data_IF_082625745792
#
_entry.id   IF_082625745792
#
_cell.length_a   1.000
_cell.length_b   1.000
_cell.length_c   1.000
_cell.angle_alpha   90.00
_cell.angle_beta   90.00
_cell.angle_gamma   90.00
#
_symmetry.space_group_name_H-M   'P 1'
#
loop_
_entity.id
_entity.type
_entity.pdbx_description
1 polymer ?
#
# COMPACT_ATOMS: atom_id res chain seq x y z
N UNK A 1 9.26 5.82 7.80
CA UNK A 1 8.51 4.99 9.07
C UNK A 1 9.47 4.65 9.71
N UNK A 2 10.48 3.32 9.72
CA UNK A 2 11.13 3.57 10.84
C UNK A 2 11.45 4.42 11.83
N UNK A 3 11.93 5.41 11.76
CA UNK A 3 12.54 6.21 12.80
C UNK A 3 11.26 7.13 12.95
N UNK A 4 10.22 7.26 12.85
CA UNK A 4 8.85 8.00 13.36
C UNK A 4 7.49 6.66 13.94
N UNK A 5 8.34 5.51 13.50
CA UNK A 5 7.13 4.38 14.29
C UNK A 5 7.63 3.45 15.29
N UNK A 6 9.20 3.48 15.13
CA UNK A 6 10.23 2.45 15.44
C UNK A 6 9.35 0.77 14.95
N UNK A 7 9.21 1.24 13.31
CA UNK A 7 8.42 0.14 13.16
C UNK A 7 9.66 -0.36 11.60
N UNK A 8 10.92 -0.72 12.01
CA UNK A 8 11.93 -1.21 10.28
C UNK A 8 11.38 -1.54 9.12
N UNK A 9 10.60 -3.17 10.03
CA UNK A 9 10.37 -3.73 8.57
C UNK A 9 9.01 -3.47 7.94
N UNK A 10 7.98 -2.58 8.82
CA UNK A 10 7.04 -2.00 7.96
C UNK A 10 7.86 -1.23 6.96
N UNK A 11 8.99 0.18 7.21
CA UNK A 11 9.28 0.70 6.15
C UNK A 11 10.12 -0.07 5.31
N UNK A 12 10.41 -1.20 5.42
CA UNK A 12 11.08 -2.34 4.05
C UNK A 12 9.49 -2.39 3.32
N UNK A 13 8.68 -3.04 4.04
CA UNK A 13 7.49 -3.29 3.87
C UNK A 13 7.05 -2.37 2.83
N UNK A 14 6.65 -0.90 3.32
CA UNK A 14 6.47 0.12 2.40
C UNK A 14 7.10 -0.07 1.44
N UNK A 15 8.37 0.70 1.59
CA UNK A 15 9.02 0.66 0.23
C UNK A 15 9.17 -0.31 -0.89
N UNK A 16 8.87 -1.55 -0.70
CA UNK A 16 8.74 -2.69 -1.35
C UNK A 16 7.45 -2.64 -1.80
N UNK A 17 6.51 -3.02 -1.50
CA UNK A 17 5.14 -3.35 -1.39
C UNK A 17 4.34 -1.82 -2.50
N UNK A 18 4.82 -0.31 -2.27
CA UNK A 18 3.91 0.74 -2.13
C UNK A 18 4.48 1.39 -3.48
N UNK A 19 6.48 1.65 -2.65
CA UNK A 19 7.20 2.40 -3.67
C UNK A 19 7.75 1.82 -4.79
N UNK A 20 8.63 0.90 -4.83
CA UNK A 20 9.06 0.23 -5.62
C UNK A 20 8.44 -0.85 -6.53
N UNK A 21 7.63 -1.24 -5.79
CA UNK A 21 6.77 -2.60 -6.38
C UNK A 21 7.31 -3.71 -6.64
N UNK A 22 8.59 -4.06 -7.00
CA UNK A 22 9.69 -4.79 -6.98
C UNK A 22 10.02 -5.83 -5.42
N UNK A 23 10.32 -6.92 -5.73
CA UNK A 23 10.71 -7.99 -4.97
C UNK A 23 12.22 -8.44 -4.79
N UNK A 24 13.48 -7.53 -5.38
CA UNK A 24 14.51 -8.13 -5.35
C UNK A 24 15.40 -7.97 -4.57
N UNK A 25 16.64 -8.26 -4.13
CA UNK A 25 17.32 -9.14 -3.31
C UNK A 25 18.26 -8.02 -2.45
N UNK A 26 18.49 -7.36 -3.70
CA UNK A 26 19.20 -5.87 -3.04
C UNK A 26 18.79 -4.86 -2.69
N UNK A 27 17.51 -4.53 -3.60
CA UNK A 27 17.05 -3.63 -2.91
C UNK A 27 16.15 -4.05 -1.38
N UNK A 28 15.41 -5.37 -1.26
CA UNK A 28 15.25 -5.56 0.04
C UNK A 28 16.28 -5.80 1.01
N UNK A 29 17.88 -5.84 0.87
CA UNK A 29 19.25 -5.84 1.50
C UNK A 29 19.36 -4.08 2.24
N UNK A 30 19.22 -3.33 0.83
CA UNK A 30 19.17 -2.33 0.70
C UNK A 30 18.73 -1.18 1.78
N UNK A 31 17.19 -1.16 1.65
CA UNK A 31 16.45 -0.87 2.07
C UNK A 31 16.04 -1.31 3.99
N UNK A 32 16.27 -2.90 4.09
CA UNK A 32 16.28 -3.38 5.27
C UNK A 32 17.70 -2.59 5.85
N UNK A 33 19.04 -2.45 5.55
CA UNK A 33 20.31 -1.73 6.53
C UNK A 33 19.70 -0.11 6.61
N UNK A 34 18.94 0.25 5.63
CA UNK A 34 18.82 1.87 5.78
C UNK A 34 17.90 1.86 7.21
N UNK A 35 16.66 1.07 6.42
CA UNK A 35 15.48 1.13 8.14
C UNK A 35 16.27 1.05 9.18
N UNK A 36 16.84 0.01 9.42
CA UNK A 36 17.14 -0.23 10.58
C UNK A 36 18.35 0.70 10.89
N UNK A 37 19.48 1.07 10.25
CA UNK A 37 20.35 2.60 10.64
C UNK A 37 19.57 3.68 11.28
N UNK A 38 18.54 4.03 10.56
CA UNK A 38 17.56 5.17 10.82
C UNK A 38 16.37 4.53 12.60
N UNK A 39 16.07 3.45 12.28
CA UNK A 39 15.57 2.97 14.30
C UNK A 39 16.74 3.22 14.96
N UNK A 40 17.89 2.32 14.97
CA UNK A 40 18.94 2.59 15.58
C UNK A 40 19.57 4.07 16.16
N UNK A 41 19.62 5.06 15.04
CA UNK A 41 19.95 6.23 15.28
C UNK A 41 18.95 6.88 16.46
N UNK A 42 17.45 6.78 15.93
CA UNK A 42 16.62 7.92 16.62
C UNK A 42 16.47 7.07 18.08
N UNK A 43 15.89 6.05 18.41
CA UNK A 43 16.23 5.27 19.02
C UNK A 43 17.33 5.32 20.60
N UNK A 44 18.71 4.21 19.78
CA UNK A 44 19.71 3.94 20.35
C UNK A 44 20.47 5.46 20.98
N UNK A 45 20.46 6.07 19.60
CA UNK A 45 21.61 7.16 19.71
C UNK A 45 20.83 8.44 20.56
N UNK A 46 19.63 9.06 19.71
CA UNK A 46 19.07 9.81 20.30
C UNK A 46 18.30 9.77 21.82
N UNK A 47 17.50 8.30 22.05
CA UNK A 47 16.60 8.46 22.95
C UNK A 47 15.29 8.43 23.11
N UNK A 48 14.98 8.77 21.36
CA UNK A 48 13.53 8.81 20.78
C UNK A 48 12.55 7.68 21.35
N UNK A 49 11.97 7.33 22.42
CA UNK A 49 10.62 6.45 22.23
C UNK A 49 9.45 6.85 21.45
N UNK A 50 9.10 5.17 20.90
CA UNK A 50 8.10 5.33 19.75
C UNK A 50 6.97 5.81 20.40
N UNK A 51 6.55 7.05 19.18
CA UNK A 51 5.42 7.88 19.48
C UNK A 51 4.02 7.19 19.90
N UNK A 52 3.67 6.06 18.92
CA UNK A 52 2.53 4.44 19.17
C UNK A 52 2.89 3.53 19.71
N UNK A 53 2.46 3.05 20.87
CA UNK A 53 2.09 1.82 21.60
C UNK A 53 1.42 1.31 21.87
N UNK A 54 0.43 0.51 21.29
CA UNK A 54 -0.82 -0.07 21.25
C UNK A 54 -0.35 -1.71 21.90
N UNK A 55 -1.27 -2.09 22.97
CA UNK A 55 -1.50 -3.38 23.06
C UNK A 55 -2.61 -4.07 22.83
N UNK A 56 -2.02 -5.61 22.41
CA UNK A 56 -3.33 -6.43 21.91
C UNK A 56 -3.20 -7.44 23.02
N UNK A 57 -4.86 -7.93 23.19
CA UNK A 57 -4.78 -8.24 24.81
C UNK A 57 -4.52 -10.23 23.90
N UNK A 58 -5.02 -10.62 23.37
CA UNK A 58 -5.59 -11.36 22.52
C UNK A 58 -6.26 -11.83 21.32
N UNK A 59 -6.22 -13.16 20.30
CA UNK A 59 -6.83 -12.99 19.13
C UNK A 59 -8.47 -13.14 19.62
N UNK A 60 -9.55 -12.42 18.90
CA UNK A 60 -10.64 -12.41 19.65
C UNK A 60 -11.61 -13.72 19.32
N UNK A 61 -12.49 -14.37 20.25
CA UNK A 61 -13.35 -15.69 19.88
C UNK A 61 -14.00 -15.57 18.27
N UNK A 62 -13.51 -16.74 18.16
CA UNK A 62 -14.00 -17.17 16.62
C UNK A 62 -15.58 -16.14 16.07
N UNK A 63 -16.71 -16.49 17.48
CA UNK A 63 -17.75 -16.01 17.46
C UNK A 63 -18.12 -14.25 16.50
N UNK A 64 -16.92 -14.08 17.02
CA UNK A 64 -16.86 -12.45 16.84
C UNK A 64 -15.76 -12.20 15.46
N UNK A 65 -15.30 -13.16 14.80
CA UNK A 65 -14.89 -12.66 13.59
C UNK A 65 -15.91 -12.13 12.51
N UNK A 66 -17.76 -12.16 12.71
CA UNK A 66 -18.14 -11.25 11.76
C UNK A 66 -17.87 -9.75 12.22
N UNK A 67 -17.56 -9.70 13.46
CA UNK A 67 -17.61 -8.17 13.42
C UNK A 67 -16.20 -7.49 12.83
N UNK A 68 -15.05 -8.10 13.15
CA UNK A 68 -13.79 -8.33 11.83
C UNK A 68 -14.07 -7.95 10.35
N UNK A 69 -15.29 -8.55 9.85
CA UNK A 69 -15.60 -8.47 8.60
C UNK A 69 -16.17 -7.33 8.60
N UNK A 70 -17.15 -6.53 9.43
CA UNK A 70 -17.18 -5.85 9.57
C UNK A 70 -16.92 -4.23 9.44
N UNK A 71 -15.78 -4.52 10.29
CA UNK A 71 -14.86 -3.34 10.34
C UNK A 71 -14.08 -3.54 9.21
N UNK A 72 -13.57 -4.48 8.43
CA UNK A 72 -13.07 -4.48 7.12
C UNK A 72 -13.66 -3.59 6.21
N UNK A 73 -14.68 -4.21 6.18
CA UNK A 73 -15.90 -3.43 5.28
C UNK A 73 -16.02 -1.70 5.21
N UNK A 74 -16.86 -1.74 6.76
CA UNK A 74 -16.00 0.05 6.98
C UNK A 74 -14.91 0.60 6.72
N UNK A 75 -13.78 -0.19 6.74
CA UNK A 75 -12.51 0.51 6.71
C UNK A 75 -12.29 0.57 5.27
N UNK A 76 -12.69 -0.15 4.42
CA UNK A 76 -12.33 -0.20 3.06
C UNK A 76 -13.70 0.93 2.26
N UNK A 77 -14.61 1.32 2.81
CA UNK A 77 -15.41 2.22 2.14
C UNK A 77 -14.72 3.68 2.71
N UNK A 78 -14.41 3.99 3.99
CA UNK A 78 -13.73 4.90 4.37
C UNK A 78 -12.59 5.73 4.00
N UNK A 79 -11.95 4.17 3.43
CA UNK A 79 -10.81 4.97 2.83
C UNK A 79 -10.92 5.10 1.71
N UNK A 80 -11.85 4.32 0.55
CA UNK A 80 -11.97 4.91 -0.40
C UNK A 80 -13.09 6.47 -0.11
N UNK A 81 -13.14 6.90 0.61
CA UNK A 81 -14.16 7.98 0.48
C UNK A 81 -12.51 9.01 1.23
N UNK A 82 -11.98 8.76 2.08
CA UNK A 82 -10.60 9.16 2.25
C UNK A 82 -10.06 9.58 1.01
N UNK A 83 -9.49 9.00 -0.15
CA UNK A 83 -8.85 9.23 -1.13
C UNK A 83 -9.42 9.92 -2.11
N UNK A 84 -11.04 9.85 -2.25
CA UNK A 84 -11.98 10.49 -3.18
C UNK A 84 -12.21 12.34 -2.94
N UNK A 85 -12.37 12.26 -1.26
CA UNK A 85 -11.89 13.86 -0.94
C UNK A 85 -10.87 14.36 -0.62
N UNK A 86 -9.65 13.91 -0.20
CA UNK A 86 -8.10 14.18 -0.65
C UNK A 86 -8.04 14.72 -1.97
N UNK A 87 -8.70 13.95 -3.64
CA UNK A 87 -7.57 14.49 -4.45
C UNK A 87 -9.22 15.24 -5.00
N UNK A 88 -10.46 15.17 -4.44
CA UNK A 88 -11.42 16.60 -4.53
C UNK A 88 -10.51 18.14 -4.22
N UNK A 89 -10.51 17.65 -2.69
CA UNK A 89 -9.62 19.08 -2.62
C UNK A 89 -8.30 19.60 -3.04
N UNK A 90 -7.26 18.70 -3.35
CA UNK A 90 -6.21 18.89 -4.38
C UNK A 90 -6.81 19.62 -5.43
N UNK A 91 -7.69 19.27 -5.81
CA UNK A 91 -8.61 19.61 -7.43
C UNK A 91 -9.05 21.13 -7.55
N UNK A 92 -9.80 21.27 -6.37
CA UNK A 92 -10.13 22.46 -5.71
C UNK A 92 -9.39 23.64 -5.39
N UNK A 93 -8.01 23.59 -4.62
CA UNK A 93 -6.92 24.22 -4.49
C UNK A 93 -6.20 24.40 -5.60
N UNK A 94 -6.33 23.46 -7.00
CA UNK A 94 -5.91 24.14 -8.18
C UNK A 94 -6.23 24.80 -9.26
N UNK A 95 -8.06 24.76 -8.66
CA UNK A 95 -8.58 25.92 -9.52
C UNK A 95 -8.85 27.43 -8.83
N UNK A 96 -8.80 27.12 -7.31
CA UNK A 96 -8.39 28.96 -7.02
C UNK A 96 -6.69 28.98 -7.16
N UNK A 97 -5.83 28.41 -7.29
CA UNK A 97 -4.61 28.52 -7.57
C UNK A 97 -3.88 29.13 -8.75
N UNK A 98 -4.95 29.44 -9.67
CA UNK A 98 -4.55 30.05 -11.20
C UNK A 98 -4.21 31.65 -10.84
N UNK A 99 -4.88 32.02 -9.43
CA UNK A 99 -4.36 33.48 -9.35
C UNK A 99 -3.32 34.03 -8.35
N UNK A 100 -2.87 32.55 -7.75
CA UNK A 100 -1.24 33.07 -6.55
C UNK A 100 -1.14 31.70 -5.81
N UNK A 101 0.01 31.04 -6.14
CA UNK A 101 0.63 30.27 -5.75
C UNK A 101 0.26 29.84 -4.40
N UNK A 102 0.59 31.25 -3.57
CA UNK A 102 0.71 31.44 -2.21
C UNK A 102 0.05 31.54 -1.39
N UNK A 103 -1.63 31.56 -2.25
CA UNK A 103 -2.63 31.91 -1.34
C UNK A 103 -3.12 30.35 -1.03
N UNK A 104 -2.69 29.17 -1.66
CA UNK A 104 -3.12 27.85 -1.03
C UNK A 104 -2.72 27.53 0.36
N UNK A 105 -1.66 27.95 0.35
CA UNK A 105 -1.29 28.09 1.86
C UNK A 105 -2.00 28.87 3.14
N UNK A 106 -2.23 30.01 3.08
CA UNK A 106 -3.16 31.11 3.83
C UNK A 106 -4.18 30.21 4.44
N UNK A 107 -5.36 29.19 3.61
CA UNK A 107 -6.47 28.26 4.04
C UNK A 107 -5.39 27.41 5.54
N UNK A 108 -4.79 26.64 5.28
CA UNK A 108 -4.90 25.68 6.49
C UNK A 108 -4.01 26.57 7.44
N UNK A 109 -2.89 27.21 7.45
CA UNK A 109 -2.37 28.25 8.24
C UNK A 109 -3.48 28.80 8.89
N UNK A 110 -4.14 29.51 8.10
CA UNK A 110 -5.70 30.13 8.52
C UNK A 110 -6.08 29.21 10.09
N UNK A 111 -6.59 28.23 9.35
CA UNK A 111 -7.12 27.36 9.74
C UNK A 111 -6.50 26.15 10.66
N UNK A 112 -5.20 26.43 10.81
CA UNK A 112 -4.51 25.69 11.62
C UNK A 112 -4.47 26.39 13.10
N UNK A 113 -4.55 27.56 13.08
CA UNK A 113 -4.13 29.23 13.99
C UNK A 113 -5.52 29.10 14.40
N UNK A 114 -7.29 28.72 13.97
CA UNK A 114 -8.12 29.00 14.23
C UNK A 114 -8.32 27.57 15.37
N UNK A 115 -7.86 26.44 14.62
CA UNK A 115 -7.88 24.82 15.34
C UNK A 115 -7.11 25.14 16.81
N UNK A 116 -5.92 25.54 16.60
CA UNK A 116 -5.18 25.83 17.80
C UNK A 116 -5.87 26.14 18.99
N UNK A 117 -6.98 26.69 18.67
CA UNK A 117 -7.31 27.68 19.92
C UNK A 117 -8.76 27.11 20.36
N UNK A 118 -9.10 26.46 19.39
CA UNK A 118 -10.92 26.03 19.42
C UNK A 118 -10.72 23.98 19.60
N UNK A 119 -9.17 23.87 19.22
CA UNK A 119 -9.68 21.85 19.60
C UNK A 119 -8.23 22.06 19.26
N UNK A 120 -6.98 21.79 20.35
CA UNK A 120 -6.08 21.66 19.86
C UNK A 120 -5.64 20.30 19.51
N UNK A 121 -6.27 19.35 20.02
CA UNK A 121 -6.47 17.54 20.04
C UNK A 121 -5.93 17.49 18.53
N UNK A 122 -6.63 18.59 17.61
CA UNK A 122 -7.07 17.87 16.10
C UNK A 122 -4.81 18.21 15.58
N UNK A 123 -4.77 19.27 16.09
CA UNK A 123 -3.26 19.64 15.51
C UNK A 123 -2.07 18.35 14.96
N UNK A 124 -1.06 18.67 14.14
CA UNK A 124 0.17 18.16 14.20
C UNK A 124 -0.30 17.18 13.48
N UNK A 125 0.27 15.74 13.81
CA UNK A 125 0.19 14.39 13.69
C UNK A 125 -1.42 13.64 14.09
N UNK A 126 -1.82 14.24 15.26
CA UNK A 126 -2.54 13.91 16.15
C UNK A 126 -2.62 12.66 17.85
N UNK A 127 -0.92 13.15 17.69
CA UNK A 127 -0.67 12.64 18.98
C UNK A 127 -1.53 12.43 20.37
N UNK A 128 -1.94 13.57 20.51
CA UNK A 128 -2.71 13.81 21.41
C UNK A 128 -4.52 13.08 21.22
N UNK A 129 -4.91 12.78 20.33
CA UNK A 129 -5.77 12.13 20.01
C UNK A 129 -5.26 10.62 20.21
N UNK A 130 -3.90 10.36 20.04
CA UNK A 130 -3.90 8.77 20.15
C UNK A 130 -3.69 8.34 21.52
N UNK A 131 -3.16 9.02 22.16
CA UNK A 131 -2.99 8.88 23.80
C UNK A 131 -4.41 9.56 24.42
N UNK A 132 -5.55 9.79 23.91
CA UNK A 132 -6.84 9.67 24.51
C UNK A 132 -7.43 8.64 23.87
N UNK A 133 -7.28 7.52 22.51
CA UNK A 133 -7.61 6.64 22.58
C UNK A 133 -7.05 5.36 23.01
N UNK A 134 -5.68 5.43 23.56
CA UNK A 134 -5.32 3.97 24.05
C UNK A 134 -5.66 4.00 25.43
N UNK A 135 -5.99 5.36 26.08
CA UNK A 135 -6.66 5.06 27.05
C UNK A 135 -8.06 5.77 27.62
N UNK A 136 -9.16 4.45 27.00
CA UNK A 136 -10.51 5.06 26.40
C UNK A 136 -10.92 5.20 28.26
N UNK A 137 -10.93 5.91 29.04
CA UNK A 137 -11.78 6.18 30.45
C UNK A 137 -12.30 7.86 30.36
N UNK A 138 -13.83 6.79 29.20
CA UNK A 138 -14.55 7.67 29.28
C UNK A 138 -15.00 8.43 27.80
N UNK A 139 -14.13 8.07 27.10
CA UNK A 139 -14.50 8.40 25.78
C UNK A 139 -15.75 8.16 25.31
N UNK A 140 -17.01 8.78 24.93
CA UNK A 140 -18.07 8.86 24.20
C UNK A 140 -18.04 8.55 22.96
N UNK A 141 -18.70 7.66 21.90
CA UNK A 141 -18.55 7.32 20.68
C UNK A 141 -19.14 8.50 19.79
N UNK A 142 -20.06 9.25 20.19
CA UNK A 142 -19.94 11.03 19.61
C UNK A 142 -18.41 11.86 19.38
N UNK A 143 -17.55 11.31 20.66
CA UNK A 143 -16.76 12.45 20.37
C UNK A 143 -15.77 11.22 19.71
N UNK A 144 -15.42 10.19 19.48
CA UNK A 144 -14.39 9.59 18.78
C UNK A 144 -14.84 10.22 17.07
N UNK A 145 -16.03 10.09 16.81
CA UNK A 145 -16.77 10.35 15.06
C UNK A 145 -16.30 11.63 14.72
N UNK A 146 -17.13 12.75 16.06
CA UNK A 146 -16.58 13.95 15.65
C UNK A 146 -15.13 14.20 15.26
N UNK A 147 -14.00 13.41 16.73
CA UNK A 147 -12.82 13.52 16.17
C UNK A 147 -12.19 13.37 15.04
N UNK A 148 -12.84 11.96 14.46
CA UNK A 148 -12.29 11.13 12.93
C UNK A 148 -12.54 12.86 11.73
N UNK A 149 -14.08 12.80 11.87
CA UNK A 149 -14.41 13.62 10.84
C UNK A 149 -13.84 14.95 11.10
N UNK A 150 -13.23 15.57 12.39
CA UNK A 150 -12.34 16.76 12.37
C UNK A 150 -11.49 16.20 12.06
N UNK A 151 -10.52 15.58 12.35
CA UNK A 151 -9.03 14.85 11.60
C UNK A 151 -9.16 14.65 10.29
N UNK A 152 -9.88 13.95 10.00
CA UNK A 152 -9.86 14.14 8.26
C UNK A 152 -10.48 15.37 7.65
N UNK A 153 -11.03 16.28 8.09
CA UNK A 153 -11.41 17.80 7.00
C UNK A 153 -10.08 18.39 7.41
N UNK A 154 -9.07 18.40 8.60
CA UNK A 154 -8.08 19.29 8.68
C UNK A 154 -7.05 18.64 7.85
N UNK A 155 -6.96 17.58 7.93
CA UNK A 155 -6.11 16.53 7.69
C UNK A 155 -6.15 17.20 6.01
N UNK A 156 -7.17 16.84 5.02
CA UNK A 156 -7.34 17.05 3.75
C UNK A 156 -7.78 18.26 3.71
N UNK A 157 -7.36 19.35 3.91
CA UNK A 157 -8.06 20.82 3.99
C UNK A 157 -6.32 21.19 3.26
N UNK A 158 -5.31 20.48 4.89
CA UNK A 158 -3.84 20.80 4.82
C UNK A 158 -3.12 20.50 4.05
N UNK A 159 -3.38 18.85 3.75
CA UNK A 159 -2.55 18.43 2.37
C UNK A 159 -2.65 18.68 1.13
N UNK A 160 -4.51 18.89 1.28
CA UNK A 160 -5.06 19.58 -0.31
C UNK A 160 -4.26 20.56 -1.01
N UNK A 161 -3.87 21.40 -0.07
CA UNK A 161 -3.52 22.37 -0.46
C UNK A 161 -1.90 22.69 -1.18
N UNK A 162 -1.16 21.77 -0.83
CA UNK A 162 0.29 21.59 -1.27
C UNK A 162 1.42 22.18 -0.29
N UNK A 163 1.06 22.17 0.87
CA UNK A 163 2.01 22.09 1.69
C UNK A 163 3.00 21.04 2.07
N UNK A 164 3.98 20.98 2.31
CA UNK A 164 4.66 20.13 2.60
C UNK A 164 4.18 18.94 4.07
N UNK A 165 4.36 17.90 3.70
CA UNK A 165 4.09 17.30 5.14
C UNK A 165 3.85 15.95 4.54
N UNK A 166 3.51 15.03 5.74
CA UNK A 166 3.19 13.47 5.74
C UNK A 166 1.69 13.71 5.91
N UNK A 167 0.89 12.08 5.57
CA UNK A 167 -0.32 11.65 5.82
C UNK A 167 -0.07 10.69 6.38
N UNK A 168 0.42 9.77 6.39
CA UNK A 168 0.64 8.42 7.08
C UNK A 168 0.42 8.73 8.57
N UNK A 169 0.96 9.32 9.29
CA UNK A 169 0.83 9.55 10.77
C UNK A 169 -0.72 10.04 11.03
N UNK A 170 -1.28 10.76 10.23
CA UNK A 170 -2.92 11.50 10.33
C UNK A 170 -4.14 10.02 9.79
N UNK A 171 -3.28 9.03 9.29
CA UNK A 171 -4.01 7.99 8.65
C UNK A 171 -4.19 7.09 9.80
N UNK A 172 -2.97 7.20 10.42
CA UNK A 172 -3.06 6.09 11.50
C UNK A 172 -3.92 6.13 12.29
N UNK A 173 -3.66 7.84 12.59
CA UNK A 173 -4.51 8.10 14.13
C UNK A 173 -5.98 7.83 13.83
N UNK A 174 -6.07 7.91 12.11
CA UNK A 174 -7.79 8.20 11.52
C UNK A 174 -8.11 6.30 11.89
N UNK A 175 -7.39 5.40 11.53
CA UNK A 175 -7.40 4.23 12.13
C UNK A 175 -7.53 3.70 13.17
N UNK A 176 -6.82 4.20 13.79
CA UNK A 176 -7.17 4.04 15.80
C UNK A 176 -8.87 4.63 16.03
N UNK A 177 -9.14 5.62 15.23
CA UNK A 177 -10.56 6.19 15.74
C UNK A 177 -11.51 5.31 15.22
N UNK A 178 -11.33 4.82 13.82
CA UNK A 178 -12.20 4.21 13.53
C UNK A 178 -12.51 3.21 13.90
N UNK A 179 -11.40 2.47 14.49
CA UNK A 179 -11.67 0.75 15.33
C UNK A 179 -11.57 1.49 16.61
N UNK A 180 -11.42 2.45 17.58
CA UNK A 180 -12.37 2.64 18.85
C UNK A 180 -13.72 3.48 18.62
N UNK A 181 -13.88 4.20 17.49
CA UNK A 181 -15.84 4.09 17.74
C UNK A 181 -16.25 2.78 16.67
N UNK A 182 -15.59 1.78 16.13
CA UNK A 182 -16.38 0.31 15.67
C UNK A 182 -16.88 -0.11 17.44
N UNK A 183 -15.56 -0.39 18.06
CA UNK A 183 -15.71 -1.27 19.05
C UNK A 183 -16.67 -0.57 20.18
N UNK A 184 -16.72 0.78 20.05
CA UNK A 184 -17.76 1.44 21.26
C UNK A 184 -19.15 1.30 20.66
N UNK A 185 -19.17 1.16 19.49
CA UNK A 185 -20.63 0.75 18.86
C UNK A 185 -21.29 -0.70 18.98
N UNK A 186 -20.55 -1.35 18.66
CA UNK A 186 -20.45 -3.16 19.33
C UNK A 186 -20.66 -3.19 20.45
N UNK A 187 -20.23 -2.55 21.41
CA UNK A 187 -20.41 -2.59 22.99
C UNK A 187 -21.90 -1.66 23.27
N UNK A 188 -22.34 -0.71 22.48
CA UNK A 188 -23.59 -0.31 22.77
C UNK A 188 -24.63 -0.85 22.04
N UNK A 189 -24.63 -1.64 20.92
CA UNK A 189 -25.55 -2.27 20.41
C UNK A 189 -25.62 -3.74 20.25
N UNK A 190 -24.42 -4.49 20.68
CA UNK A 190 -24.84 -5.97 20.54
C UNK A 190 -23.74 -6.44 21.93
N UNK A 191 -23.23 -5.38 23.03
CA UNK A 191 -23.40 -5.85 23.88
C UNK A 191 -21.62 -6.61 24.27
N UNK A 192 -20.50 -5.93 23.45
CA UNK A 192 -19.15 -6.77 23.14
C UNK A 192 -18.31 -6.02 24.24
N UNK A 193 -17.44 -7.08 24.35
CA UNK A 193 -16.49 -7.28 25.88
C UNK A 193 -15.52 -6.01 25.57
N UNK A 194 -15.47 -4.65 26.06
CA UNK A 194 -14.83 -3.65 25.92
C UNK A 194 -13.35 -4.29 26.43
N UNK A 195 -12.90 -5.62 26.37
CA UNK A 195 -11.71 -5.87 26.83
C UNK A 195 -10.75 -5.94 25.63
N UNK A 196 -11.87 -6.50 24.74
CA UNK A 196 -11.27 -6.14 23.31
C UNK A 196 -11.30 -5.43 22.46
N UNK A 197 -11.24 -3.96 23.40
CA UNK A 197 -10.99 -2.33 22.61
C UNK A 197 -9.89 -2.36 22.30
N UNK A 198 -8.73 -2.50 22.48
CA UNK A 198 -7.63 -2.32 21.89
C UNK A 198 -7.36 -2.84 20.44
N UNK A 199 -7.72 -4.42 20.42
CA UNK A 199 -7.61 -4.71 19.50
C UNK A 199 -7.95 -4.25 18.36
N UNK A 200 -9.57 -3.65 18.37
CA UNK A 200 -10.31 -3.31 17.58
C UNK A 200 -9.58 -1.79 17.00
N UNK A 201 -8.98 -1.17 17.96
CA UNK A 201 -7.71 -0.07 17.55
C UNK A 201 -7.41 -0.30 16.58
N UNK A 202 -6.03 -1.97 16.90
CA UNK A 202 -5.01 -1.78 15.87
C UNK A 202 -5.56 -2.41 14.86
N UNK A 203 -6.76 -2.95 14.76
CA UNK A 203 -7.43 -3.68 13.29
C UNK A 203 -7.77 -2.47 12.82
N UNK A 204 -8.73 -1.24 13.22
CA UNK A 204 -8.73 -0.09 12.44
C UNK A 204 -7.62 0.73 12.42
N UNK A 205 -6.67 0.64 12.28
CA UNK A 205 -5.28 0.87 11.62
C UNK A 205 -4.66 0.15 10.75
N UNK A 206 -4.91 -1.31 10.76
CA UNK A 206 -4.58 -1.91 9.45
C UNK A 206 -5.29 -1.46 8.09
N UNK A 207 -6.79 -1.79 8.27
CA UNK A 207 -7.74 -1.86 7.56
C UNK A 207 -7.77 -0.39 6.76
N UNK A 208 -8.06 0.71 7.94
CA UNK A 208 -7.60 2.36 7.32
C UNK A 208 -6.22 1.99 6.24
N UNK A 209 -5.42 1.58 6.87
CA UNK A 209 -4.40 1.90 5.97
C UNK A 209 -3.90 1.20 4.61
N UNK A 210 -4.55 -0.19 4.69
CA UNK A 210 -4.48 -1.30 3.87
C UNK A 210 -5.28 -0.43 2.59
N UNK A 211 -7.05 0.20 3.17
CA UNK A 211 -7.60 0.37 2.38
C UNK A 211 -7.03 2.04 1.16
N UNK A 212 -6.47 2.90 2.14
CA UNK A 212 -5.98 4.20 1.63
C UNK A 212 -4.68 3.93 0.68
N UNK A 213 -4.08 3.38 1.24
CA UNK A 213 -2.35 3.01 0.45
C UNK A 213 -2.10 2.25 -0.49
N UNK A 214 -3.11 0.82 -0.27
CA UNK A 214 -2.91 -0.17 -1.05
C UNK A 214 -2.16 -1.36 -0.90
N UNK A 215 -1.44 -0.71 0.24
CA UNK A 215 -0.26 -1.74 0.79
C UNK A 215 -0.80 -2.96 2.03
N UNK A 216 -2.01 -3.79 2.01
CA UNK A 216 -2.28 -4.85 2.76
C UNK A 216 -1.44 -5.40 3.67
N UNK A 217 0.15 -5.67 3.09
CA UNK A 217 1.34 -6.61 3.93
C UNK A 217 1.77 -5.65 4.69
N UNK A 218 2.19 -3.97 4.27
CA UNK A 218 2.38 -3.24 4.95
C UNK A 218 1.49 -3.13 6.36
N UNK A 219 0.49 -2.88 6.28
CA UNK A 219 -0.91 -2.55 7.16
C UNK A 219 -0.80 -3.47 8.22
N UNK A 220 -0.48 -5.08 7.87
CA UNK A 220 -0.73 -6.06 9.21
C UNK A 220 0.74 -5.76 9.82
N UNK A 221 1.67 -5.55 9.14
CA UNK A 221 3.29 -5.58 9.77
C UNK A 221 3.68 -5.01 10.44
N UNK A 222 3.01 -3.48 10.31
CA UNK A 222 2.91 -2.33 10.54
C UNK A 222 2.22 -2.58 12.04
N UNK A 223 1.19 -3.39 12.36
CA UNK A 223 0.29 -3.53 13.77
C UNK A 223 1.28 -4.46 14.37
N UNK A 224 1.56 -5.85 13.94
CA UNK A 224 2.69 -6.25 14.53
C UNK A 224 4.10 -5.43 15.28
N UNK A 225 4.64 -4.62 14.77
CA UNK A 225 5.48 -3.83 14.83
C UNK A 225 5.49 -2.84 16.54
N UNK A 226 4.11 -2.11 15.79
CA UNK A 226 2.96 -1.58 16.65
C UNK A 226 3.29 -2.08 18.25
N UNK A 227 2.26 -3.19 18.05
CA UNK A 227 1.90 -4.17 19.17
C UNK A 227 3.20 -4.84 19.53
N UNK A 228 4.15 -5.13 19.11
CA UNK A 228 4.83 -6.51 19.37
C UNK A 228 4.45 -7.97 19.75
N UNK A 229 3.01 -7.90 19.21
CA UNK A 229 2.83 -9.61 19.86
C UNK A 229 2.26 -9.94 17.93
N UNK A 230 2.42 -11.13 17.96
CA UNK A 230 1.82 -12.06 16.77
C UNK A 230 0.47 -12.59 16.71
N UNK A 231 -0.01 -12.58 18.14
CA UNK A 231 -1.52 -12.91 18.11
C UNK A 231 -2.50 -13.15 17.63
N UNK A 232 -2.40 -11.97 16.95
CA UNK A 232 -3.24 -10.76 16.29
C UNK A 232 -3.20 -11.66 14.92
N UNK A 233 -2.45 -11.86 14.31
CA UNK A 233 -1.56 -12.25 12.90
C UNK A 233 -3.40 -12.48 11.92
N UNK A 234 -3.86 -13.42 12.01
CA UNK A 234 -5.21 -13.71 11.67
C UNK A 234 -6.42 -12.68 11.05
N UNK A 235 -6.24 -12.16 12.55
CA UNK A 235 -7.89 -10.90 12.58
C UNK A 235 -7.03 -10.02 12.01
N UNK A 236 -5.74 -9.64 11.77
CA UNK A 236 -4.91 -8.52 10.92
C UNK A 236 -5.08 -8.80 9.85
N UNK A 237 -4.93 -9.36 9.11
CA UNK A 237 -4.74 -10.21 7.73
C UNK A 237 -6.27 -10.18 7.48
N UNK A 238 -6.96 -10.73 8.06
CA UNK A 238 -8.42 -10.80 7.32
C UNK A 238 -8.99 -9.10 7.47
N UNK A 239 -8.61 -8.54 8.20
CA UNK A 239 -9.50 -6.77 8.01
C UNK A 239 -8.60 -6.37 7.09
N UNK A 240 -7.57 -6.33 6.98
CA UNK A 240 -6.39 -5.43 6.10
C UNK A 240 -6.93 -6.14 4.54
N UNK A 241 -7.01 -7.24 4.37
CA UNK A 241 -7.64 -7.88 2.60
C UNK A 241 -8.60 -7.48 2.32
N UNK A 242 -9.60 -7.50 3.31
CA UNK A 242 -11.15 -6.85 3.10
C UNK A 242 -11.01 -5.92 3.62
N UNK A 243 -10.85 -4.82 3.62
CA UNK A 243 -10.58 -3.69 3.35
C UNK A 243 -9.89 -3.14 1.95
N UNK A 244 -8.83 -3.71 1.81
CA UNK A 244 -7.85 -3.29 0.42
C UNK A 244 -9.05 -3.96 -1.02
N UNK A 245 -9.98 -5.15 -0.78
CA UNK A 245 -10.73 -5.83 -1.15
C UNK A 245 -11.85 -4.66 -1.67
N UNK A 246 -12.64 -4.20 -0.56
CA UNK A 246 -13.49 -3.17 -0.14
C UNK A 246 -13.47 -1.98 -1.19
N UNK A 247 -12.23 -1.58 -0.83
CA UNK A 247 -11.48 -0.35 -1.52
C UNK A 247 -11.22 -0.53 -2.94
N UNK A 248 -10.64 -1.20 -3.31
CA UNK A 248 -10.51 -1.77 -5.06
C UNK A 248 -11.93 -1.84 -5.75
N UNK A 249 -12.91 -2.55 -5.07
CA UNK A 249 -14.16 -2.00 -5.55
C UNK A 249 -15.32 -1.18 -6.31
N UNK A 250 -14.60 0.01 -5.47
CA UNK A 250 -15.34 1.22 -5.25
C UNK A 250 -14.51 2.38 -6.15
N UNK A 251 -13.48 0.96 -7.16
CA UNK A 251 -12.87 2.23 -8.71
C UNK A 251 -11.85 3.39 -8.21
N UNK A 252 -11.42 3.58 -6.73
CA UNK A 252 -10.93 4.87 -6.34
C UNK A 252 -9.21 4.49 -6.36
N UNK A 253 -8.89 5.49 -7.34
CA UNK A 253 -7.08 5.33 -7.19
C UNK A 253 -6.48 5.11 -6.19
N UNK A 254 -5.43 4.03 -6.11
CA UNK A 254 -4.13 4.57 -4.88
C UNK A 254 -3.93 5.67 -4.41
N UNK A 255 -3.76 6.05 -3.33
CA UNK A 255 -3.15 7.18 -2.87
C UNK A 255 -1.86 7.83 -3.31
N UNK A 256 -0.44 6.68 -3.18
CA UNK A 256 0.42 7.33 -3.84
C UNK A 256 0.35 7.44 -5.31
N UNK A 257 -0.15 6.40 -6.07
CA UNK A 257 -0.38 6.33 -7.36
C UNK A 257 -0.70 7.89 -7.77
N UNK A 258 -1.80 8.31 -7.43
CA UNK A 258 -2.58 9.37 -7.95
C UNK A 258 -1.92 10.15 -7.44
N UNK A 259 -0.87 10.56 -6.45
CA UNK A 259 0.15 11.74 -6.56
C UNK A 259 0.65 12.00 -7.52
N UNK A 260 1.81 10.67 -7.72
CA UNK A 260 2.73 10.18 -8.59
C UNK A 260 2.55 10.66 -9.76
N UNK A 261 0.95 9.79 -9.97
CA UNK A 261 0.59 10.43 -12.00
C UNK A 261 0.34 11.67 -12.64
N UNK A 262 0.01 12.48 -11.17
CA UNK A 262 -0.47 13.65 -11.15
C UNK A 262 1.13 14.88 -11.44
N UNK A 263 1.94 13.95 -10.82
CA UNK A 263 3.47 14.53 -10.56
C UNK A 263 3.60 14.88 -12.30
N UNK A 264 3.73 13.69 -12.26
CA UNK A 264 4.38 13.31 -14.13
C UNK A 264 3.57 13.24 -14.90
N UNK A 265 2.56 14.20 -14.75
CA UNK A 265 1.47 14.52 -15.87
C UNK A 265 0.69 12.64 -16.46
N UNK A 266 0.87 11.74 -16.08
CA UNK A 266 0.71 10.86 -16.86
C UNK A 266 -0.78 10.39 -16.44
N UNK A 267 -1.28 9.66 -17.12
CA UNK A 267 -2.98 9.09 -16.96
C UNK A 267 -2.25 7.98 -16.09
N UNK A 268 -3.54 7.96 -15.01
CA UNK A 268 -3.20 6.49 -14.40
C UNK A 268 -4.15 5.33 -14.90
N UNK A 269 -3.01 4.58 -15.47
CA UNK A 269 -4.01 3.72 -16.16
C UNK A 269 -3.91 2.08 -15.01
N UNK A 270 -5.02 2.03 -14.43
CA UNK A 270 -5.62 1.15 -13.59
C UNK A 270 -5.65 -0.28 -14.31
N UNK A 271 -4.55 -1.07 -14.16
CA UNK A 271 -4.68 -2.38 -14.59
C UNK A 271 -6.08 -3.09 -14.66
N UNK A 272 -7.09 -3.03 -13.15
CA UNK A 272 -8.00 -3.47 -12.72
C UNK A 272 -9.10 -3.20 -13.69
N UNK A 273 -9.26 -1.99 -14.79
CA UNK A 273 -10.48 -1.39 -14.84
C UNK A 273 -10.28 -1.61 -16.34
N UNK A 274 -9.12 -1.05 -17.03
CA UNK A 274 -9.28 -1.19 -18.82
C UNK A 274 -8.81 -2.23 -19.34
N UNK A 275 -10.20 -2.77 -19.83
CA UNK A 275 -10.37 -4.28 -20.53
C UNK A 275 -9.11 -3.73 -21.72
N UNK A 276 -8.03 -4.09 -21.78
CA UNK A 276 -6.94 -3.81 -22.18
C UNK A 276 -6.87 -3.87 -23.50
N UNK A 277 -6.85 -2.80 -24.75
CA UNK A 277 -6.25 -3.16 -25.77
C UNK A 277 -4.50 -2.28 -25.52
N UNK A 278 -3.54 -3.34 -26.09
CA UNK A 278 -2.03 -3.06 -26.07
C UNK A 278 -0.89 -3.03 -24.94
N UNK A 279 -1.25 -3.25 -23.41
CA UNK A 279 -0.66 -3.80 -22.60
C UNK A 279 0.28 -4.77 -22.84
N UNK A 280 1.28 -4.31 -22.60
CA UNK A 280 2.82 -5.31 -23.00
C UNK A 280 3.33 -6.11 -21.57
N UNK A 281 3.75 -7.24 -21.72
CA UNK A 281 4.30 -7.98 -20.54
C UNK A 281 5.33 -8.60 -20.77
N UNK A 282 6.13 -8.40 -20.00
CA UNK A 282 7.77 -9.49 -20.38
C UNK A 282 7.54 -10.28 -19.49
N UNK A 283 7.94 -11.60 -20.35
CA UNK A 283 8.66 -12.78 -19.81
C UNK A 283 9.62 -13.22 -19.75
N UNK A 284 10.41 -13.87 -19.11
CA UNK A 284 11.46 -14.73 -19.39
C UNK A 284 10.94 -16.16 -19.79
N UNK A 285 12.21 -16.88 -20.27
CA UNK A 285 11.83 -18.27 -21.23
C UNK A 285 13.15 -18.88 -20.93
N UNK A 286 13.42 -20.40 -20.87
CA UNK A 286 14.50 -20.38 -20.73
C UNK A 286 14.40 -21.58 -22.17
N UNK A 287 15.86 -21.91 -23.22
CA UNK A 287 16.03 -22.72 -23.88
C UNK A 287 16.43 -23.83 -23.25
N UNK A 288 16.06 -24.73 -23.19
CA UNK A 288 15.55 -26.19 -22.75
C UNK A 288 16.74 -26.87 -23.26
N UNK A 289 17.78 -28.10 -23.03
CA UNK A 289 18.17 -28.54 -23.80
C UNK A 289 17.87 -29.62 -24.82
N UNK A 290 18.35 -29.81 -25.99
CA UNK A 290 17.46 -30.39 -26.93
C UNK A 290 16.32 -30.06 -27.00
N UNK A 291 15.58 -28.96 -26.81
CA UNK A 291 14.66 -28.12 -27.11
C UNK A 291 14.73 -27.84 -29.06
N UNK A 292 13.55 -27.75 -29.43
CA UNK A 292 13.20 -27.32 -30.48
C UNK A 292 14.29 -25.90 -30.78
N UNK A 293 13.95 -25.38 -29.99
CA UNK A 293 15.27 -23.77 -30.40
C UNK A 293 16.24 -24.12 -30.23
N UNK A 294 17.11 -24.82 -29.56
CA UNK A 294 18.73 -25.20 -29.48
C UNK A 294 18.78 -24.94 -30.87
N UNK A 295 19.72 -24.17 -31.54
CA UNK A 295 20.53 -24.48 -32.86
C UNK A 295 19.56 -23.53 -34.02
N UNK A 296 18.52 -22.43 -33.63
CA UNK A 296 18.06 -22.25 -34.38
C UNK A 296 18.63 -20.79 -34.53
N UNK A 297 17.85 -20.05 -36.24
CA UNK A 297 18.50 -18.37 -35.39
C UNK A 297 17.18 -17.73 -35.17
N UNK A 298 17.43 -17.02 -34.48
CA UNK A 298 16.11 -15.36 -34.12
C UNK A 298 15.12 -15.91 -34.68
N UNK A 299 15.59 -15.49 -36.53
CA UNK A 299 14.60 -15.02 -37.34
C UNK A 299 13.88 -16.75 -37.90
N UNK A 300 14.56 -17.43 -37.91
CA UNK A 300 13.70 -18.61 -38.41
C UNK A 300 12.97 -18.88 -37.42
N UNK A 301 12.93 -18.43 -36.14
CA UNK A 301 11.97 -19.22 -34.83
C UNK A 301 10.92 -18.79 -35.38
N UNK A 302 9.80 -19.41 -35.34
CA UNK A 302 8.16 -19.21 -35.36
C UNK A 302 7.52 -18.35 -34.39
N UNK A 303 8.21 -17.31 -34.36
CA UNK A 303 7.40 -16.65 -32.52
C UNK A 303 5.81 -16.32 -32.76
N UNK A 304 5.23 -16.22 -31.53
CA UNK A 304 3.85 -16.07 -31.22
C UNK A 304 3.88 -14.82 -31.73
N UNK A 305 2.30 -14.49 -32.48
CA UNK A 305 1.94 -13.01 -33.05
C UNK A 305 2.25 -12.23 -31.96
N UNK A 306 2.82 -10.61 -32.09
CA UNK A 306 3.15 -9.75 -31.20
C UNK A 306 4.08 -9.88 -29.63
N UNK A 307 4.62 -11.16 -30.45
CA UNK A 307 6.14 -11.37 -29.69
C UNK A 307 7.53 -11.01 -29.92
N UNK A 308 8.10 -10.59 -28.98
CA UNK A 308 8.96 -10.51 -29.47
C UNK A 308 10.66 -10.68 -28.32
N UNK A 309 11.74 -11.29 -28.88
CA UNK A 309 12.65 -11.59 -27.89
C UNK A 309 13.54 -10.02 -28.03
N UNK A 310 13.36 -9.37 -26.52
CA UNK A 310 14.28 -8.20 -26.44
C UNK A 310 16.09 -8.46 -26.12
N UNK A 311 16.08 -9.21 -25.23
CA UNK A 311 17.50 -9.85 -24.86
C UNK A 311 17.41 -11.36 -24.47
N UNK A 312 18.81 -11.50 -24.62
CA UNK A 312 18.95 -13.41 -24.33
C UNK A 312 20.24 -12.72 -23.12
N UNK A 313 20.11 -13.39 -21.91
CA UNK A 313 21.19 -13.70 -21.20
C UNK A 313 21.77 -15.14 -21.36
N UNK A 314 22.94 -14.94 -21.79
CA UNK A 314 23.62 -16.45 -22.00
C UNK A 314 24.91 -16.17 -20.78
N UNK A 315 25.22 -16.93 -20.02
CA UNK A 315 26.09 -17.35 -19.13
C UNK A 315 26.71 -16.34 -18.32
N UNK A 316 25.48 -15.50 -17.77
CA UNK A 316 25.55 -14.34 -17.16
C UNK A 316 25.93 -13.14 -18.01
N UNK A 317 26.08 -13.00 -19.64
CA UNK A 317 26.05 -11.97 -20.50
C UNK A 317 25.21 -11.62 -21.19
N UNK A 318 24.78 -10.40 -21.44
CA UNK A 318 23.05 -9.97 -21.70
C UNK A 318 24.20 -9.49 -23.26
N UNK A 319 22.90 -10.30 -23.93
CA UNK A 319 23.64 -10.19 -25.31
C UNK A 319 21.47 -9.23 -26.06
N UNK A 320 22.02 -8.43 -27.16
CA UNK A 320 21.33 -7.84 -27.47
C UNK A 320 20.92 -8.54 -28.98
N UNK A 321 19.61 -9.44 -28.98
CA UNK A 321 19.02 -10.34 -30.22
C UNK A 321 19.42 -9.65 -31.45
N UNK A 322 20.21 -10.35 -32.58
CA UNK A 322 19.64 -9.90 -34.01
C UNK A 322 19.23 -10.86 -34.74
N UNK A 323 18.77 -10.92 -35.73
CA UNK A 323 17.76 -12.15 -36.30
C UNK A 323 18.94 -13.76 -36.70
N UNK A 324 19.93 -12.87 -36.70
CA UNK A 324 21.18 -13.94 -37.16
C UNK A 324 21.64 -14.65 -35.66
N UNK A 325 21.08 -13.98 -34.79
CA UNK A 325 21.95 -14.64 -33.36
C UNK A 325 21.00 -16.26 -33.23
N UNK A 326 22.48 -17.10 -32.98
CA UNK A 326 21.77 -18.17 -32.70
C UNK A 326 21.58 -18.93 -31.58
N UNK A 327 20.31 -19.02 -30.95
CA UNK A 327 20.32 -20.05 -29.94
C UNK A 327 20.22 -21.07 -29.36
N UNK A 328 21.24 -21.25 -28.11
CA UNK A 328 22.23 -21.84 -27.39
C UNK A 328 21.12 -22.40 -25.92
N UNK A 329 21.61 -23.98 -26.19
CA UNK A 329 21.03 -24.22 -24.69
C UNK A 329 21.55 -23.75 -23.63
N UNK A 330 20.44 -23.39 -22.53
CA UNK A 330 20.29 -22.62 -21.64
C UNK A 330 20.09 -21.27 -21.57
N UNK A 331 20.28 -20.72 -22.55
CA UNK A 331 19.83 -19.31 -22.57
C UNK A 331 18.48 -19.16 -22.12
N UNK A 332 18.44 -17.79 -21.20
CA UNK A 332 17.70 -17.04 -21.01
C UNK A 332 16.84 -16.28 -22.11
N UNK A 333 15.51 -16.23 -22.44
CA UNK A 333 15.04 -15.04 -23.44
C UNK A 333 14.42 -14.09 -23.17
N UNK A 334 14.37 -12.88 -22.80
CA UNK A 334 13.87 -11.90 -21.80
C UNK A 334 13.00 -11.40 -23.69
N UNK A 335 11.25 -11.73 -23.36
CA UNK A 335 10.67 -11.43 -24.43
C UNK A 335 9.18 -10.29 -24.12
N UNK A 336 8.77 -9.55 -25.00
CA UNK A 336 7.70 -8.68 -24.77
C UNK A 336 6.71 -9.07 -25.77
N UNK A 337 5.36 -9.05 -24.97
CA UNK A 337 4.54 -10.01 -25.74
C UNK A 337 2.92 -9.00 -25.12
N UNK A 338 1.85 -9.35 -26.08
CA UNK A 338 0.81 -8.51 -25.54
C UNK A 338 0.29 -9.50 -24.41
N UNK A 339 -0.77 -8.55 -23.45
CA UNK A 339 -1.00 -9.15 -22.26
C UNK A 339 -2.25 -10.22 -22.62
N UNK A 340 -3.26 -9.90 -23.62
CA UNK A 340 -4.46 -10.40 -24.47
C UNK A 340 -3.80 -11.76 -24.42
N UNK A 341 -2.66 -11.80 -25.62
CA UNK A 341 -2.14 -13.16 -26.04
C UNK A 341 -1.12 -14.10 -25.12
N UNK A 342 -0.91 -13.47 -23.75
CA UNK A 342 0.31 -14.38 -23.36
C UNK A 342 0.00 -15.32 -22.92
N UNK A 343 -1.12 -16.10 -22.58
CA UNK A 343 -1.85 -17.47 -22.38
C UNK A 343 -1.70 -18.55 -23.53
N UNK A 344 -2.18 -17.84 -24.92
CA UNK A 344 -1.40 -18.69 -25.54
C UNK A 344 -0.15 -18.52 -26.62
N UNK A 345 0.48 -17.88 -26.29
CA UNK A 345 1.99 -17.02 -26.34
C UNK A 345 2.42 -18.18 -25.60
N UNK A 346 2.34 -18.35 -24.21
CA UNK A 346 3.41 -18.73 -23.20
C UNK A 346 3.14 -20.44 -23.67
N UNK A 347 1.87 -21.03 -23.93
CA UNK A 347 1.23 -22.44 -24.37
C UNK A 347 2.46 -23.04 -25.67
N UNK A 348 2.65 -21.94 -26.46
CA UNK A 348 3.14 -22.34 -28.01
C UNK A 348 5.12 -22.12 -27.05
N UNK A 349 5.08 -21.49 -26.66
CA UNK A 349 6.52 -21.60 -26.11
C UNK A 349 7.03 -22.56 -25.64
N UNK A 350 6.21 -22.77 -24.37
CA UNK A 350 6.51 -24.14 -23.87
C UNK A 350 6.68 -24.97 -24.40
N UNK A 351 6.00 -25.56 -25.51
CA UNK A 351 6.17 -26.62 -26.39
C UNK A 351 7.59 -26.44 -27.20
N UNK A 352 7.74 -25.14 -27.25
CA UNK A 352 9.43 -25.05 -28.16
C UNK A 352 10.13 -24.95 -27.76
N UNK A 353 10.38 -24.93 -26.06
CA UNK A 353 11.34 -24.86 -25.20
C UNK A 353 11.23 -26.43 -24.74
N UNK A 354 10.59 -26.96 -24.55
CA UNK A 354 11.39 -28.55 -23.99
C UNK A 354 12.02 -29.23 -24.69
N UNK A 355 12.81 -30.34 -24.31
CA UNK A 355 13.64 -31.40 -24.93
C UNK A 355 12.33 -32.13 -25.96
N UNK A 356 12.74 -32.51 -27.08
CA UNK A 356 11.87 -33.29 -27.78
C UNK A 356 12.28 -34.65 -27.52
N UNK A 357 11.53 -35.46 -26.95
CA UNK A 357 11.82 -37.24 -26.57
C UNK A 357 11.88 -37.74 -28.50
N UNK A 358 13.24 -38.08 -28.71
CA UNK A 358 13.33 -38.60 -29.74
C UNK A 358 12.68 -39.91 -29.16
N UNK A 359 11.31 -40.55 -30.25
CA UNK A 359 10.60 -42.18 -29.69
C UNK A 359 11.79 -42.79 -30.50
#
# INVERSE_FOLDING_TARGET
MSAAFHAPLTGVLFAIEEIHKEFTASLIISVMCSSLAADYLVSGVLGVEPVMRLSFVRDLPHGDYLLIVALGVLCGILGALHNRGMFSCQTIYNKISKFTPYLRLVVPFMLAGVVAFVWPDLMCGGDAIFEKIVEPQGLALVSVVVLLVGKYLFTTISFGSGAPGGTLFPLVVMGALTGSGFALFANQTLGFDLAYYPNFVALGIAGLFASVVRAPVCGVVMVFELTGSLDAMLSVSLVSILSYMVANLTKTDPFYEHLLAKQLDVAIDNPVVTGLTGEKVVKKIHVGAGSRLEGMLIQDVPWPDGSRVIMIERASAELIPEGSTKLEALDELLMIMDAEAETDAMLKLDLMTRPTVQR
#
